data_IF_296898721532
#
_entry.id   IF_296898721532
#
_cell.length_a   1.000
_cell.length_b   1.000
_cell.length_c   1.000
_cell.angle_alpha   90.00
_cell.angle_beta   90.00
_cell.angle_gamma   90.00
#
_symmetry.space_group_name_H-M   'P 1'
#
loop_
_entity.id
_entity.type
_entity.pdbx_description
1 polymer ?
#
# COMPACT_ATOMS: atom_id res chain seq x y z
N UNK A 1 7.06 -10.60 -10.22
CA UNK A 1 6.58 -9.94 -9.77
C UNK A 1 7.09 -8.45 -8.85
N UNK A 2 7.11 -7.25 -9.25
CA UNK A 2 7.36 -6.25 -9.05
C UNK A 2 7.09 -5.90 -7.08
N UNK A 3 7.46 -5.04 -6.73
CA UNK A 3 7.06 -4.56 -5.40
C UNK A 3 5.61 -3.67 -5.56
N UNK A 4 5.20 -3.04 -6.43
CA UNK A 4 4.01 -2.24 -6.66
C UNK A 4 2.89 -3.26 -6.80
N UNK A 5 3.53 -4.16 -7.78
CA UNK A 5 2.40 -5.37 -8.00
C UNK A 5 1.67 -5.98 -6.67
N UNK A 6 2.69 -6.45 -5.59
CA UNK A 6 2.20 -6.57 -4.36
C UNK A 6 1.51 -5.64 -3.44
N UNK A 7 1.19 -4.27 -3.51
CA UNK A 7 0.53 -3.63 -3.04
C UNK A 7 -0.96 -3.51 -4.04
N UNK A 8 -1.21 -3.49 -5.28
CA UNK A 8 -2.12 -3.57 -6.30
C UNK A 8 -3.12 -4.75 -6.61
N UNK A 9 -2.29 -5.88 -6.55
CA UNK A 9 -2.50 -7.22 -6.60
C UNK A 9 -3.98 -7.65 -5.53
N UNK A 10 -3.66 -6.96 -4.29
CA UNK A 10 -4.93 -7.65 -3.33
C UNK A 10 -6.10 -7.10 -3.40
N UNK A 11 -5.81 -5.96 -4.20
CA UNK A 11 -7.65 -5.28 -4.45
C UNK A 11 -8.23 -5.63 -5.65
N UNK A 12 -7.74 -6.61 -6.11
CA UNK A 12 -8.17 -7.57 -7.53
C UNK A 12 -8.40 -9.01 -6.40
N UNK A 13 -9.94 -9.57 -7.05
CA UNK A 13 -10.32 -10.93 -6.71
C UNK A 13 -11.19 -11.22 -8.02
N UNK A 14 -11.31 -12.47 -7.69
CA UNK A 14 -12.10 -13.32 -8.78
C UNK A 14 -13.28 -13.89 -7.89
N UNK A 15 -14.65 -13.16 -8.48
CA UNK A 15 -15.75 -13.69 -7.68
C UNK A 15 -16.55 -15.07 -7.83
N UNK A 16 -17.35 -15.92 -7.22
CA UNK A 16 -17.59 -17.23 -7.75
C UNK A 16 -17.79 -17.78 -9.09
N UNK A 17 -18.37 -16.51 -9.97
CA UNK A 17 -18.59 -16.79 -11.20
C UNK A 17 -17.25 -16.64 -12.70
N UNK A 18 -15.71 -16.84 -11.84
CA UNK A 18 -14.80 -16.15 -12.59
C UNK A 18 -14.60 -14.89 -12.82
N UNK A 19 -15.40 -13.78 -12.48
CA UNK A 19 -15.60 -12.77 -12.98
C UNK A 19 -14.36 -11.88 -11.96
N UNK A 20 -13.75 -10.94 -12.57
CA UNK A 20 -12.79 -10.12 -11.62
C UNK A 20 -13.76 -8.76 -11.29
N UNK A 21 -13.12 -8.81 -9.70
CA UNK A 21 -13.84 -7.70 -9.00
C UNK A 21 -12.63 -6.91 -8.39
N UNK A 22 -12.66 -5.09 -8.73
CA UNK A 22 -11.55 -4.53 -8.31
C UNK A 22 -12.36 -3.62 -6.93
N UNK A 23 -11.46 -2.98 -5.85
CA UNK A 23 -11.87 -2.74 -4.59
C UNK A 23 -11.09 -1.67 -4.44
N UNK A 24 -11.35 -0.48 -5.02
CA UNK A 24 -10.80 0.79 -4.83
C UNK A 24 -10.78 1.70 -3.26
N UNK A 25 -11.70 0.84 -2.59
CA UNK A 25 -11.52 1.64 -1.17
C UNK A 25 -11.83 0.50 -0.32
N UNK A 26 -10.64 -1.18 -0.66
CA UNK A 26 -11.15 -2.15 0.10
C UNK A 26 -12.16 -2.41 0.70
N UNK A 27 -12.05 -2.93 2.41
CA UNK A 27 -13.03 -3.24 2.86
C UNK A 27 -14.49 -2.02 3.09
N UNK A 28 -13.90 -1.07 2.79
CA UNK A 28 -15.02 0.26 3.43
C UNK A 28 -16.01 0.38 1.89
N UNK A 29 -15.66 -0.02 1.01
CA UNK A 29 -16.56 0.38 -0.70
C UNK A 29 -17.27 -0.78 -1.36
N UNK A 30 -17.99 -0.71 -2.21
CA UNK A 30 -18.48 -1.49 -3.22
C UNK A 30 -17.31 -2.31 -3.88
N UNK A 31 -17.27 -3.42 -4.74
CA UNK A 31 -16.48 -3.80 -5.81
C UNK A 31 -16.81 -3.22 -7.03
N UNK A 32 -16.10 -3.18 -7.69
CA UNK A 32 -16.66 -2.93 -9.46
C UNK A 32 -16.14 -4.10 -10.28
N UNK A 33 -17.56 -4.50 -11.11
CA UNK A 33 -16.99 -5.88 -11.44
C UNK A 33 -16.25 -5.17 -13.30
N UNK A 34 -15.10 -6.18 -13.54
CA UNK A 34 -14.54 -5.91 -14.58
C UNK A 34 -14.71 -6.69 -15.50
N UNK A 35 -15.22 -5.98 -17.08
CA UNK A 35 -15.63 -7.01 -18.15
C UNK A 35 -14.79 -7.46 -18.85
N UNK A 36 -13.25 -6.89 -18.95
CA UNK A 36 -12.07 -6.70 -19.78
C UNK A 36 -11.10 -6.48 -19.27
N UNK A 37 -9.74 -7.50 -19.39
CA UNK A 37 -8.55 -7.84 -19.37
C UNK A 37 -7.95 -6.18 -19.84
N UNK A 38 -8.59 -5.55 -20.27
CA UNK A 38 -8.08 -4.14 -20.69
C UNK A 38 -8.43 -3.55 -20.09
N UNK A 39 -9.12 -3.39 -19.55
CA UNK A 39 -10.20 -2.51 -18.37
C UNK A 39 -9.04 -2.40 -17.53
N UNK A 40 -9.53 -4.13 -16.92
CA UNK A 40 -8.17 -4.29 -15.23
C UNK A 40 -6.93 -3.77 -15.41
N UNK A 41 -6.12 -3.80 -16.98
CA UNK A 41 -4.52 -3.37 -16.86
C UNK A 41 -4.58 -2.08 -16.80
N UNK A 42 -5.81 -1.36 -17.05
CA UNK A 42 -5.42 0.48 -17.33
C UNK A 42 -6.06 0.45 -15.76
N UNK A 43 -6.44 -0.10 -15.07
CA UNK A 43 -6.63 0.18 -13.85
C UNK A 43 -4.89 -0.04 -12.58
N UNK A 44 -4.95 -1.23 -12.85
CA UNK A 44 -3.50 -1.21 -12.61
C UNK A 44 -2.47 -0.72 -12.54
N UNK A 45 -2.19 -0.02 -14.25
CA UNK A 45 -1.15 0.70 -14.63
C UNK A 45 -1.19 2.17 -13.47
N UNK A 46 -2.39 2.57 -13.61
CA UNK A 46 -3.36 4.10 -12.87
C UNK A 46 -2.69 3.80 -11.72
N UNK A 47 -3.55 2.64 -10.90
CA UNK A 47 -3.06 2.48 -9.45
C UNK A 47 -1.40 2.64 -9.35
N UNK A 48 -0.28 2.01 -10.16
CA UNK A 48 1.22 1.99 -10.42
C UNK A 48 1.75 3.13 -10.25
N UNK A 49 1.26 3.64 -10.88
CA UNK A 49 1.50 4.91 -11.22
C UNK A 49 1.69 5.74 -10.71
N UNK A 50 0.36 5.88 -9.56
CA UNK A 50 -0.31 6.99 -8.88
C UNK A 50 0.69 6.47 -7.67
N UNK A 51 1.02 5.84 -7.12
CA UNK A 51 1.83 5.34 -6.24
C UNK A 51 3.33 5.72 -6.12
N UNK A 52 3.55 5.35 -7.20
CA UNK A 52 5.17 5.87 -7.90
C UNK A 52 5.08 6.95 -7.96
N UNK A 53 4.31 7.83 -8.20
CA UNK A 53 4.12 9.35 -8.73
C UNK A 53 4.53 10.37 -7.13
N UNK A 54 3.35 9.75 -6.57
CA UNK A 54 2.80 10.15 -4.93
C UNK A 54 4.52 9.78 -4.18
N UNK A 55 5.22 8.75 -3.87
CA UNK A 55 6.26 8.41 -3.50
C UNK A 55 7.66 9.43 -4.03
N UNK A 56 7.45 9.84 -5.44
CA UNK A 56 8.73 10.74 -6.62
C UNK A 56 8.08 12.27 -5.32
N UNK A 57 6.74 12.56 -5.60
CA UNK A 57 6.69 14.13 -5.72
C UNK A 57 6.93 14.46 -4.14
N UNK A 58 6.29 13.04 -3.02
CA UNK A 58 6.56 13.12 -1.62
C UNK A 58 8.02 13.34 -1.12
N UNK A 59 9.00 12.63 -1.85
CA UNK A 59 10.60 12.42 -1.80
C UNK A 59 11.22 14.02 -2.21
N UNK A 60 10.70 14.97 -3.61
CA UNK A 60 11.17 16.02 -4.20
C UNK A 60 10.84 17.39 -3.24
N UNK A 61 9.30 16.87 -2.61
CA UNK A 61 8.98 18.05 -1.59
C UNK A 61 9.82 18.11 -0.05
N UNK A 62 10.06 16.88 -0.18
CA UNK A 62 10.72 16.80 1.24
C UNK A 62 12.09 17.69 1.17
N UNK A 63 12.87 17.36 -0.09
CA UNK A 63 13.94 17.73 -0.33
C UNK A 63 13.72 18.99 -0.65
N UNK A 64 13.10 19.85 -1.36
CA UNK A 64 13.01 20.93 -2.25
C UNK A 64 12.53 22.35 -1.54
N UNK A 65 11.50 21.66 -0.41
CA UNK A 65 10.50 22.77 0.61
C UNK A 65 10.78 22.33 1.88
N UNK A 66 11.07 20.87 2.29
CA UNK A 66 11.14 20.72 3.95
C UNK A 66 9.98 20.27 4.25
N UNK A 67 9.98 19.46 4.89
CA UNK A 67 8.45 17.88 5.49
C UNK A 67 7.36 18.99 5.69
N UNK A 68 7.08 20.02 6.34
CA UNK A 68 5.76 20.49 6.29
C UNK A 68 4.99 20.90 4.91
N UNK A 69 5.47 21.14 4.14
CA UNK A 69 5.10 20.96 2.27
C UNK A 69 4.62 19.62 1.96
N UNK A 70 5.46 18.74 2.22
CA UNK A 70 4.82 17.32 1.95
C UNK A 70 3.47 16.63 2.72
N UNK A 71 2.90 17.68 4.12
CA UNK A 71 1.67 17.29 3.95
C UNK A 71 0.57 17.96 2.93
N UNK A 72 0.53 18.74 2.26
CA UNK A 72 -0.02 19.23 1.44
C UNK A 72 -0.26 18.46 0.00
N UNK A 73 0.76 17.55 0.03
CA UNK A 73 0.82 16.48 -1.27
C UNK A 73 0.05 15.41 -0.98
N UNK A 74 -0.80 15.24 0.25
CA UNK A 74 -1.87 14.10 1.00
C UNK A 74 -3.29 14.72 -0.23
N UNK A 75 -3.70 15.79 0.20
CA UNK A 75 -5.03 15.96 -0.25
C UNK A 75 -4.73 15.98 -2.05
N UNK A 76 -3.44 16.40 -2.42
CA UNK A 76 -3.78 16.70 -3.82
C UNK A 76 -4.14 15.16 -4.40
N UNK A 77 -2.94 14.51 -3.93
CA UNK A 77 -2.87 12.93 -3.88
C UNK A 77 -4.17 11.98 -4.16
N UNK A 78 -5.32 12.31 -2.73
CA UNK A 78 -6.29 11.92 -2.67
C UNK A 78 -7.52 12.57 -3.52
N UNK A 79 -7.37 13.69 -3.98
CA UNK A 79 -8.39 14.37 -4.80
C UNK A 79 -8.11 13.56 -6.42
N UNK A 80 -6.35 13.70 -7.02
CA UNK A 80 -6.19 12.80 -7.72
C UNK A 80 -6.77 11.23 -8.42
N UNK A 81 -6.34 10.88 -6.84
CA UNK A 81 -6.83 8.85 -6.88
C UNK A 81 -8.55 9.35 -7.30
N UNK A 82 -8.92 9.56 -6.67
CA UNK A 82 -10.58 9.83 -6.79
C UNK A 82 -10.74 10.29 -7.70
N UNK A 83 -10.45 11.38 -8.29
CA UNK A 83 -11.06 11.43 -10.11
C UNK A 83 -10.17 10.21 -10.79
N UNK A 84 -9.38 9.66 -11.25
CA UNK A 84 -9.11 9.38 -11.60
C UNK A 84 -9.55 7.64 -11.68
N UNK A 85 -9.79 7.03 -10.37
CA UNK A 85 -10.32 5.91 -10.01
C UNK A 85 -12.29 5.99 -10.57
N UNK A 86 -12.82 7.41 -10.43
CA UNK A 86 -13.99 7.46 -11.04
C UNK A 86 -14.05 7.48 -12.14
N UNK A 87 -13.07 7.87 -12.82
CA UNK A 87 -13.06 7.73 -14.32
C UNK A 87 -12.93 6.86 -15.31
N UNK A 88 -11.96 6.14 -14.67
CA UNK A 88 -11.69 4.23 -14.74
C UNK A 88 -13.16 3.26 -14.40
N UNK A 89 -13.90 3.77 -13.38
CA UNK A 89 -14.69 2.84 -12.93
C UNK A 89 -16.05 3.18 -13.55
N UNK A 90 -15.73 4.45 -14.17
CA UNK A 90 -17.14 4.98 -15.00
C UNK A 90 -17.83 3.92 -15.56
N UNK A 91 -19.40 3.52 -15.62
CA UNK A 91 -20.13 2.71 -15.89
C UNK A 91 -19.93 1.12 -15.81
N UNK A 92 -19.45 1.17 -14.75
CA UNK A 92 -18.45 -0.29 -14.65
C UNK A 92 -20.06 -1.00 -13.68
N UNK A 93 -20.54 -1.90 -13.31
CA UNK A 93 -21.46 -2.64 -13.02
C UNK A 93 -20.61 -2.79 -11.44
N UNK A 94 -21.38 -2.34 -10.33
CA UNK A 94 -21.20 -2.75 -8.83
C UNK A 94 -21.58 -4.49 -8.29
N UNK A 95 -20.25 -4.81 -7.53
CA UNK A 95 -20.86 -5.54 -6.74
C UNK A 95 -21.11 -5.55 -5.58
N UNK A 96 -22.04 -5.93 -4.62
CA UNK A 96 -22.14 -6.01 -3.19
C UNK A 96 -21.26 -6.91 -2.77
N UNK A 97 -20.52 -7.94 -3.21
CA UNK A 97 -19.05 -8.83 -2.37
C UNK A 97 -18.51 -7.79 -1.86
N UNK A 98 -17.95 -7.73 -0.91
CA UNK A 98 -16.59 -7.50 -0.03
C UNK A 98 -15.19 -7.84 0.18
N UNK A 99 -14.58 -6.93 0.18
CA UNK A 99 -13.18 -7.53 0.09
C UNK A 99 -12.76 -8.09 1.49
N UNK A 100 -12.59 -9.48 2.08
CA UNK A 100 -12.34 -10.05 3.42
C UNK A 100 -10.67 -9.46 3.53
N UNK A 101 -10.87 -8.34 4.72
CA UNK A 101 -8.81 -7.94 4.75
C UNK A 101 -8.39 -9.29 5.51
N UNK A 102 -8.38 -10.61 6.15
CA UNK A 102 -7.40 -11.90 5.73
C UNK A 102 -6.99 -11.78 4.08
N UNK A 103 -8.01 -11.77 3.56
CA UNK A 103 -7.28 -12.94 1.96
C UNK A 103 -6.52 -11.57 1.58
N UNK A 104 -7.03 -10.11 1.69
CA UNK A 104 -6.74 -9.67 1.47
C UNK A 104 -4.33 -9.54 1.71
N UNK A 105 -4.37 -9.63 3.02
CA UNK A 105 -3.21 -10.08 3.70
C UNK A 105 -2.67 -11.00 3.15
N UNK A 106 -3.43 -12.26 3.24
CA UNK A 106 -2.69 -13.53 2.62
C UNK A 106 -1.81 -13.45 0.86
N UNK A 107 -2.65 -12.88 -0.05
CA UNK A 107 -2.72 -12.38 -1.02
C UNK A 107 -0.91 -11.10 -1.37
N UNK A 108 -0.99 -10.11 -0.11
CA UNK A 108 -0.21 -9.70 0.34
C UNK A 108 0.97 -10.32 0.80
N UNK A 109 0.90 -11.20 1.46
CA UNK A 109 2.12 -12.08 1.90
C UNK A 109 2.61 -12.80 0.69
N UNK A 110 2.28 -13.46 0.17
CA UNK A 110 2.13 -14.80 -1.36
C UNK A 110 2.89 -13.60 -2.11
N UNK A 111 2.58 -12.54 -2.54
CA UNK A 111 3.41 -11.59 -3.86
C UNK A 111 4.50 -10.82 -3.61
N UNK A 112 4.78 -10.06 -1.94
CA UNK A 112 5.67 -9.95 -1.66
C UNK A 112 7.18 -10.43 -1.25
N UNK A 113 8.06 -10.35 -1.98
CA UNK A 113 9.19 -10.95 -1.79
C UNK A 113 10.07 -10.80 -0.74
N UNK A 114 10.82 -12.10 -0.30
CA UNK A 114 11.44 -11.82 0.91
C UNK A 114 12.75 -10.68 1.02
N UNK A 115 13.21 -10.64 0.36
CA UNK A 115 14.09 -9.52 -0.28
C UNK A 115 13.45 -8.24 0.21
N UNK A 116 11.94 -7.73 -0.30
CA UNK A 116 10.98 -6.72 0.37
C UNK A 116 11.24 -6.41 1.18
N UNK A 117 10.59 -7.78 2.30
CA UNK A 117 10.45 -7.28 3.80
C UNK A 117 11.52 -7.36 4.51
N UNK A 118 12.92 -8.08 4.26
CA UNK A 118 14.18 -7.77 4.76
C UNK A 118 14.56 -5.91 4.63
N UNK A 119 14.41 -5.87 3.54
CA UNK A 119 14.78 -4.43 3.25
C UNK A 119 14.26 -2.98 3.60
N UNK A 120 12.68 -3.36 3.59
CA UNK A 120 11.95 -3.00 4.31
C UNK A 120 12.06 -3.06 6.13
N UNK A 121 12.43 -3.85 6.54
CA UNK A 121 13.06 -4.43 8.27
C UNK A 121 14.50 -3.58 8.60
N UNK A 122 15.14 -3.49 7.36
CA UNK A 122 16.45 -2.78 7.52
C UNK A 122 16.00 -1.15 7.60
N UNK A 123 15.18 -0.77 6.76
CA UNK A 123 15.16 0.60 6.72
C UNK A 123 14.62 0.98 8.00
N UNK A 124 13.37 0.11 8.64
CA UNK A 124 12.82 0.27 9.87
C UNK A 124 13.77 0.60 11.48
N UNK A 125 15.30 -0.54 10.66
CA UNK A 125 16.29 -0.28 11.94
C UNK A 125 16.79 1.05 11.86
N UNK A 126 17.68 1.60 10.33
CA UNK A 126 17.70 2.82 10.17
C UNK A 126 17.07 4.26 10.83
N UNK A 127 15.95 4.08 10.55
CA UNK A 127 14.60 5.25 10.96
C UNK A 127 14.63 5.42 12.37
N UNK A 128 14.28 4.21 13.26
CA UNK A 128 14.67 4.12 14.49
C UNK A 128 15.99 4.35 15.17
N UNK A 129 17.02 4.07 14.60
CA UNK A 129 18.24 5.32 14.95
C UNK A 129 18.33 6.18 14.62
N UNK A 130 17.98 6.42 13.86
CA UNK A 130 17.96 8.35 13.30
C UNK A 130 17.58 8.73 14.11
N UNK A 131 15.67 8.08 15.07
CA UNK A 131 15.14 8.76 15.70
C UNK A 131 15.84 8.95 17.29
N UNK A 132 16.39 7.78 17.62
CA UNK A 132 17.07 8.08 19.02
C UNK A 132 18.28 9.13 18.72
N UNK A 133 19.06 9.26 17.62
CA UNK A 133 19.69 10.90 17.36
C UNK A 133 19.14 11.80 17.91
N UNK A 134 17.91 12.14 16.72
CA UNK A 134 16.97 12.99 16.64
C UNK A 134 16.81 13.38 18.62
N UNK A 135 16.34 12.54 18.87
CA UNK A 135 15.97 13.19 20.25
C UNK A 135 17.18 13.25 21.48
N UNK A 136 18.42 13.00 20.65
CA UNK A 136 19.93 13.27 21.84
C UNK A 136 19.74 14.73 21.36
N UNK A 137 19.51 15.36 20.22
CA UNK A 137 19.83 17.01 20.23
C UNK A 137 19.15 17.74 19.27
N UNK A 138 17.27 17.24 19.66
CA UNK A 138 16.65 18.11 19.14
C UNK A 138 15.78 18.53 19.76
N UNK A 139 14.95 19.90 20.07
CA UNK A 139 14.16 20.58 20.45
C UNK A 139 12.90 20.44 20.29
N UNK A 140 12.34 19.50 19.45
CA UNK A 140 11.13 19.65 18.86
C UNK A 140 10.57 18.11 19.78
N UNK A 141 10.03 17.84 20.33
CA UNK A 141 9.87 16.51 20.78
C UNK A 141 8.86 15.63 20.28
N UNK A 142 7.97 16.49 19.84
CA UNK A 142 6.50 16.30 19.30
C UNK A 142 6.72 15.10 17.54
N UNK A 143 7.62 15.90 16.98
CA UNK A 143 7.63 14.92 15.58
C UNK A 143 8.27 13.57 15.85
N UNK A 144 9.49 13.55 16.48
CA UNK A 144 9.85 11.80 17.34
C UNK A 144 9.13 11.25 17.37
N UNK A 145 8.16 11.64 18.28
CA UNK A 145 6.89 10.78 18.73
C UNK A 145 6.20 10.27 17.50
N UNK A 146 5.75 11.01 16.58
CA UNK A 146 4.97 10.80 15.07
C UNK A 146 5.88 10.03 14.54
N UNK A 147 7.08 9.75 14.35
CA UNK A 147 8.53 9.07 13.52
C UNK A 147 8.52 7.54 14.58
N UNK A 148 8.23 7.61 15.84
CA UNK A 148 8.35 6.26 17.14
C UNK A 148 7.45 5.44 16.26
N UNK A 149 5.94 6.47 16.10
CA UNK A 149 4.46 5.72 16.54
C UNK A 149 4.60 4.67 14.78
N UNK A 150 4.98 5.91 14.07
CA UNK A 150 4.72 4.88 12.28
C UNK A 150 6.34 4.34 12.54
N UNK A 151 7.30 4.14 12.84
CA UNK A 151 7.98 3.23 12.91
C UNK A 151 7.94 1.65 13.39
N UNK A 152 6.92 1.92 14.58
CA UNK A 152 6.50 0.66 15.35
C UNK A 152 5.07 0.05 14.94
N UNK A 153 4.40 0.83 14.43
CA UNK A 153 3.46 0.34 13.60
C UNK A 153 3.92 -0.14 12.05
N UNK A 154 5.51 0.06 11.16
CA UNK A 154 5.32 -0.48 10.04
C UNK A 154 6.60 -1.50 10.78
N UNK A 155 7.31 -1.88 12.00
CA UNK A 155 7.76 -3.01 12.40
C UNK A 155 6.84 -3.85 12.46
N UNK A 156 5.33 -4.01 13.22
CA UNK A 156 4.74 -4.72 13.80
C UNK A 156 3.53 -5.39 12.38
N UNK A 157 3.68 -4.53 11.44
CA UNK A 157 2.95 -4.75 9.95
C UNK A 157 3.94 -5.92 9.22
N UNK A 158 5.42 -5.43 9.35
CA UNK A 158 6.33 -6.02 8.79
C UNK A 158 6.36 -7.93 9.20
N UNK A 159 6.40 -7.61 10.84
CA UNK A 159 6.66 -9.31 11.45
C UNK A 159 5.23 -9.91 11.31
N UNK A 160 4.21 -9.22 11.08
CA UNK A 160 3.04 -10.14 10.92
C UNK A 160 2.90 -10.70 9.40
N UNK A 161 3.54 -9.93 8.61
CA UNK A 161 3.25 -10.29 6.83
C UNK A 161 4.10 -11.11 6.70
N UNK A 162 5.62 -11.10 7.32
CA UNK A 162 6.35 -12.08 7.50
C UNK A 162 6.10 -13.53 8.20
N UNK A 163 5.59 -13.30 9.38
CA UNK A 163 4.62 -14.75 9.82
C UNK A 163 4.29 -15.58 9.11
N UNK A 164 2.66 -14.67 8.27
CA UNK A 164 2.10 -15.03 7.33
C UNK A 164 2.81 -15.80 6.41
N UNK A 165 3.58 -15.15 5.54
CA UNK A 165 4.17 -15.79 4.48
C UNK A 165 5.07 -16.96 5.08
N UNK A 166 5.38 -17.22 6.57
CA UNK A 166 6.35 -18.52 6.48
C UNK A 166 5.23 -19.38 7.16
N UNK A 167 4.21 -19.38 7.26
CA UNK A 167 2.88 -19.98 7.35
C UNK A 167 2.43 -20.79 6.58
N UNK A 168 2.26 -19.99 5.22
CA UNK A 168 1.93 -20.16 4.05
C UNK A 168 3.09 -21.14 3.24
N UNK A 169 4.34 -20.79 3.13
CA UNK A 169 5.20 -21.24 2.86
C UNK A 169 5.34 -23.28 3.21
N UNK A 170 5.00 -23.28 4.52
CA UNK A 170 4.68 -24.60 5.64
C UNK A 170 3.93 -25.39 5.26
N UNK A 171 2.34 -24.71 5.04
CA UNK A 171 1.30 -25.58 4.75
C UNK A 171 1.84 -25.64 2.97
N UNK A 172 2.37 -25.26 2.27
CA UNK A 172 2.39 -25.69 0.50
C UNK A 172 3.35 -26.67 0.77
N UNK A 173 4.25 -27.26 1.56
CA UNK A 173 4.71 -28.63 1.29
C UNK A 173 4.66 -29.67 2.59
N UNK A 174 3.45 -29.45 2.93
CA UNK A 174 2.47 -30.76 3.27
C UNK A 174 1.40 -31.26 2.01
#
# INVERSE_FOLDING_TARGET
MGILDSYVDPFFKKDGDGRTLYFPWGNSGSAYVIDSDETERKIRNFVKLTYLALFLAAMACMILFGGWWGLAIGPIYVIWFILGIRKLTKGLPRSSEKLNVSDMRIKQAQSIGWFWISLAALNTIFVLWAIIWYFAESSQPFMGIILIAASIYLAVFLFRLAMLKISLSRNAKD
#
